data_IF_331989504878
#
_entry.id   IF_331989504878
#
_cell.length_a   1.000
_cell.length_b   1.000
_cell.length_c   1.000
_cell.angle_alpha   90.00
_cell.angle_beta   90.00
_cell.angle_gamma   90.00
#
_symmetry.space_group_name_H-M   'P 1'
#
loop_
_entity.id
_entity.type
_entity.pdbx_description
1 polymer ?
#
# COMPACT_ATOMS: atom_id res chain seq x y z
N UNK A 1 12.19 -21.98 14.57
CA UNK A 1 12.52 -23.32 14.77
C UNK A 1 13.10 -23.70 16.19
N UNK A 2 14.77 -22.96 15.84
CA UNK A 2 15.52 -22.80 17.26
C UNK A 2 14.90 -22.70 18.45
N UNK A 3 14.53 -21.75 18.98
CA UNK A 3 14.02 -21.16 20.34
C UNK A 3 13.06 -22.63 20.75
N UNK A 4 12.67 -23.48 20.42
CA UNK A 4 11.51 -24.41 20.80
C UNK A 4 12.44 -25.68 21.13
N UNK A 5 13.52 -25.70 20.75
CA UNK A 5 14.42 -26.78 20.95
C UNK A 5 15.13 -26.57 22.80
N UNK A 6 15.32 -24.65 22.37
CA UNK A 6 16.06 -24.27 23.67
C UNK A 6 15.03 -24.71 25.06
N UNK A 7 13.90 -23.77 24.80
CA UNK A 7 12.71 -24.30 25.84
C UNK A 7 12.84 -25.89 26.57
N UNK A 8 12.97 -26.70 25.64
CA UNK A 8 12.72 -27.86 25.79
C UNK A 8 13.82 -28.94 26.57
N UNK A 9 14.85 -27.87 26.23
CA UNK A 9 15.89 -28.69 27.01
C UNK A 9 16.27 -27.47 28.54
N UNK A 10 15.30 -26.70 28.77
CA UNK A 10 15.31 -26.04 29.82
C UNK A 10 14.46 -26.74 30.73
N UNK A 11 15.01 -27.50 31.88
CA UNK A 11 14.69 -28.07 33.19
C UNK A 11 13.47 -27.54 33.82
N UNK A 12 13.10 -26.06 34.13
CA UNK A 12 12.06 -25.75 34.32
C UNK A 12 10.99 -26.08 33.44
N UNK A 13 11.01 -25.79 32.22
CA UNK A 13 10.10 -25.86 31.21
C UNK A 13 9.74 -27.35 30.54
N UNK A 14 10.84 -28.69 31.09
CA UNK A 14 10.21 -29.90 30.52
C UNK A 14 9.01 -30.39 30.43
N UNK A 15 7.76 -30.12 31.83
CA UNK A 15 7.14 -30.56 32.02
C UNK A 15 5.71 -29.70 31.34
N UNK A 16 6.20 -28.69 31.28
CA UNK A 16 5.22 -27.68 29.95
C UNK A 16 5.24 -28.57 29.02
N UNK A 17 6.18 -29.50 28.15
CA UNK A 17 5.47 -30.03 26.65
C UNK A 17 4.99 -30.93 26.54
N UNK A 18 4.99 -31.71 27.81
CA UNK A 18 4.03 -33.21 27.99
C UNK A 18 2.85 -33.17 28.84
N UNK A 19 2.13 -31.83 29.48
CA UNK A 19 1.63 -31.66 30.11
C UNK A 19 0.57 -31.59 29.13
N UNK A 20 -1.00 -32.21 29.24
CA UNK A 20 -1.81 -31.91 28.08
C UNK A 20 -2.77 -31.02 28.20
N UNK A 21 -3.00 -29.99 29.52
CA UNK A 21 -2.89 -28.51 30.14
C UNK A 21 -2.45 -27.74 29.45
N UNK A 22 -1.11 -27.39 28.92
CA UNK A 22 -0.42 -26.56 27.89
C UNK A 22 -0.23 -26.96 26.76
N UNK A 23 -1.31 -27.72 26.01
CA UNK A 23 -1.10 -28.19 24.66
C UNK A 23 -2.35 -26.91 23.79
N UNK A 24 -1.73 -26.45 23.25
CA UNK A 24 -2.21 -25.29 22.43
C UNK A 24 -3.53 -25.77 21.54
N UNK A 25 -4.65 -25.59 22.09
CA UNK A 25 -5.89 -26.34 20.67
C UNK A 25 -5.74 -26.49 18.86
N UNK A 26 -5.69 -27.18 18.52
CA UNK A 26 -5.51 -27.32 17.17
C UNK A 26 -5.96 -26.14 16.20
N UNK A 27 -5.30 -26.18 15.29
CA UNK A 27 -6.11 -24.69 14.14
C UNK A 27 -7.25 -25.16 13.89
N UNK A 28 -7.61 -26.61 13.27
CA UNK A 28 -8.82 -26.60 12.87
C UNK A 28 -10.01 -26.23 14.18
N UNK A 29 -9.78 -26.15 15.49
CA UNK A 29 -10.75 -26.03 15.98
C UNK A 29 -10.82 -24.53 16.75
N UNK A 30 -9.26 -23.88 16.52
CA UNK A 30 -8.74 -22.28 17.16
C UNK A 30 -9.79 -21.60 15.80
N UNK A 31 -9.63 -21.90 14.56
CA UNK A 31 -10.15 -20.92 13.52
C UNK A 31 -11.73 -21.75 12.65
N UNK A 32 -12.55 -20.51 12.32
CA UNK A 32 -13.68 -20.75 11.89
C UNK A 32 -13.80 -20.37 10.42
N UNK A 33 -14.59 -21.12 9.90
CA UNK A 33 -14.96 -21.78 8.67
C UNK A 33 -15.42 -20.01 7.78
N UNK A 34 -14.95 -19.42 6.75
CA UNK A 34 -15.52 -18.05 6.06
C UNK A 34 -16.67 -18.61 5.68
N UNK A 35 -17.69 -17.85 5.63
CA UNK A 35 -18.47 -17.83 4.67
C UNK A 35 -18.57 -16.94 3.00
N UNK A 36 -18.90 -17.68 1.75
CA UNK A 36 -18.44 -17.12 0.71
C UNK A 36 -18.63 -15.41 0.55
N UNK A 37 -19.53 -15.02 1.62
CA UNK A 37 -19.93 -13.52 1.27
C UNK A 37 -18.56 -12.39 2.07
N UNK A 38 -18.08 -13.18 2.72
CA UNK A 38 -16.79 -12.46 3.13
C UNK A 38 -15.51 -12.87 3.13
N UNK A 39 -15.39 -12.97 1.62
CA UNK A 39 -14.05 -13.69 1.12
C UNK A 39 -13.57 -12.23 0.22
N UNK A 40 -13.70 -11.90 -0.02
CA UNK A 40 -13.27 -10.30 -0.75
C UNK A 40 -12.49 -9.70 0.60
N UNK A 41 -13.14 -10.19 2.05
CA UNK A 41 -12.40 -8.94 2.92
C UNK A 41 -10.86 -9.09 2.77
N UNK A 42 -10.28 -10.30 2.24
CA UNK A 42 -8.82 -10.02 2.61
C UNK A 42 -8.45 -9.74 1.23
N UNK A 43 -9.15 -9.42 0.59
CA UNK A 43 -8.39 -8.66 -1.22
C UNK A 43 -8.68 -7.79 -1.53
N UNK A 44 -9.91 -7.05 -0.84
CA UNK A 44 -10.93 -5.50 -1.31
C UNK A 44 -10.00 -4.67 -0.63
N UNK A 45 -9.63 -3.43 -1.40
CA UNK A 45 -8.77 -2.43 -0.66
C UNK A 45 -10.29 -2.00 0.46
N UNK A 46 -11.27 -1.51 0.39
CA UNK A 46 -11.99 -1.05 1.51
C UNK A 46 -12.09 -1.91 2.70
N UNK A 47 -11.44 -3.06 2.66
CA UNK A 47 -11.27 -3.81 4.43
C UNK A 47 -10.11 -3.55 4.88
N UNK A 48 -8.65 -3.53 3.40
CA UNK A 48 -7.23 -3.22 4.06
C UNK A 48 -7.13 -1.41 4.65
N UNK A 49 -8.05 -1.26 5.87
CA UNK A 49 -6.88 -0.63 6.95
C UNK A 49 -5.99 -0.71 7.60
N UNK A 50 -4.98 0.32 7.55
CA UNK A 50 -3.50 -0.02 8.14
C UNK A 50 -3.65 1.30 9.37
N UNK A 51 -3.75 1.37 10.56
CA UNK A 51 -2.58 2.30 10.87
C UNK A 51 -1.53 2.18 11.49
N UNK A 52 -0.59 3.53 11.46
CA UNK A 52 0.78 3.85 12.21
C UNK A 52 1.21 3.03 13.42
N UNK A 53 -0.50 3.74 14.66
CA UNK A 53 0.01 3.34 15.66
C UNK A 53 -1.74 3.03 16.35
N UNK A 54 -1.61 2.57 17.55
CA UNK A 54 -2.74 1.93 18.49
C UNK A 54 -3.42 2.75 19.29
N UNK A 55 -4.42 2.65 19.58
CA UNK A 55 -5.22 3.71 20.81
C UNK A 55 -4.09 3.78 21.90
N UNK A 56 -3.33 3.11 22.38
CA UNK A 56 -2.04 2.99 22.89
C UNK A 56 -0.96 3.55 23.47
N UNK A 57 -0.65 4.05 21.58
CA UNK A 57 0.66 4.42 21.32
C UNK A 57 1.21 3.50 20.88
N UNK A 58 1.41 2.30 20.93
CA UNK A 58 2.20 1.63 20.43
C UNK A 58 2.26 1.00 18.91
N UNK A 59 3.52 1.46 18.11
CA UNK A 59 3.57 1.35 16.76
C UNK A 59 2.84 -0.33 16.38
N UNK A 60 1.98 0.08 15.20
CA UNK A 60 1.71 -1.27 14.81
C UNK A 60 2.30 -1.96 14.05
N UNK A 61 3.01 -3.18 13.71
CA UNK A 61 3.49 -3.84 12.97
C UNK A 61 2.72 -4.83 11.79
N UNK A 62 1.22 -4.93 12.61
CA UNK A 62 0.38 -5.91 11.80
C UNK A 62 -0.33 -5.42 10.99
N UNK A 63 -1.13 -5.76 10.21
CA UNK A 63 -1.84 -5.67 8.94
C UNK A 63 -3.37 -6.12 9.90
N UNK A 64 -4.56 -5.44 8.92
CA UNK A 64 -5.51 -6.48 9.54
C UNK A 64 -6.04 -7.49 9.05
N UNK A 65 -5.43 -7.87 7.47
CA UNK A 65 -5.67 -8.84 6.51
C UNK A 65 -4.47 -9.93 7.02
N UNK A 66 -3.60 -9.50 8.02
CA UNK A 66 -2.68 -10.70 9.05
C UNK A 66 -3.47 -11.20 9.98
N UNK A 67 -4.17 -10.24 11.09
CA UNK A 67 -5.08 -10.15 12.07
C UNK A 67 -6.16 -11.24 11.54
N UNK A 68 -6.69 -10.96 10.27
CA UNK A 68 -7.76 -11.90 10.09
C UNK A 68 -7.55 -13.35 9.80
N UNK A 69 -6.38 -13.57 9.27
CA UNK A 69 -5.62 -14.59 8.90
C UNK A 69 -5.76 -15.35 10.46
N UNK A 70 -5.56 -15.15 11.37
CA UNK A 70 -5.53 -16.15 12.56
C UNK A 70 -6.59 -16.67 13.05
N UNK A 71 -7.90 -16.09 12.80
CA UNK A 71 -9.25 -16.48 12.85
C UNK A 71 -10.11 -17.75 12.08
N UNK A 72 -9.29 -17.15 11.11
CA UNK A 72 -10.22 -17.62 10.06
C UNK A 72 -9.93 -18.78 9.13
N UNK A 73 -9.90 -19.74 9.08
CA UNK A 73 -9.88 -21.16 8.38
C UNK A 73 -10.08 -20.76 6.25
N UNK A 74 -8.41 -20.59 6.08
CA UNK A 74 -8.76 -20.22 4.73
C UNK A 74 -8.01 -21.69 3.91
N UNK A 75 -9.15 -22.61 3.87
CA UNK A 75 -9.00 -23.44 3.12
C UNK A 75 -8.74 -23.13 1.34
N UNK A 76 -7.78 -23.66 1.09
CA UNK A 76 -7.19 -23.41 -0.41
C UNK A 76 -8.05 -24.26 -1.52
N UNK A 77 -8.96 -24.70 -1.15
CA UNK A 77 -10.14 -25.17 -2.01
C UNK A 77 -11.64 -24.11 -2.43
N UNK A 78 -10.77 -23.45 -2.43
CA UNK A 78 -11.83 -22.14 -3.00
C UNK A 78 -10.95 -20.84 -3.82
N UNK A 79 -9.71 -21.21 -4.14
CA UNK A 79 -8.96 -20.16 -4.75
C UNK A 79 -9.71 -19.65 -6.40
N UNK A 80 -10.52 -19.50 -6.29
CA UNK A 80 -11.72 -18.58 -7.52
C UNK A 80 -11.35 -17.29 -7.06
N UNK A 81 -11.20 -16.80 -6.43
CA UNK A 81 -10.81 -15.20 -6.44
C UNK A 81 -10.17 -14.94 -6.46
N UNK A 82 -8.83 -15.25 -7.01
CA UNK A 82 -7.78 -13.93 -7.16
C UNK A 82 -7.72 -13.43 -8.50
N UNK A 83 -8.17 -12.02 -7.54
CA UNK A 83 -8.11 -10.77 -8.21
C UNK A 83 -6.87 -10.58 -9.06
N UNK A 84 -6.30 -10.89 -10.20
CA UNK A 84 -5.60 -10.18 -11.10
C UNK A 84 -6.71 -8.66 -11.30
N UNK A 85 -6.84 -8.20 -11.06
CA UNK A 85 -7.62 -6.90 -11.30
C UNK A 85 -6.98 -5.72 -10.84
N UNK A 86 -6.61 -6.16 -9.54
CA UNK A 86 -5.72 -5.52 -8.77
C UNK A 86 -3.49 -4.66 -9.51
N UNK A 87 -3.24 -5.49 -10.65
CA UNK A 87 -2.76 -5.19 -11.56
C UNK A 87 -3.00 -4.09 -12.55
N UNK A 88 -4.23 -4.67 -13.05
CA UNK A 88 -4.25 -3.82 -14.23
C UNK A 88 -5.14 -2.34 -13.87
N UNK A 89 -5.32 -2.26 -12.92
CA UNK A 89 -5.22 -0.69 -12.09
C UNK A 89 -4.64 0.02 -12.47
N UNK A 90 -3.37 -0.44 -11.86
CA UNK A 90 -2.24 0.40 -11.83
C UNK A 90 -1.67 0.58 -13.07
N UNK A 91 -1.66 -0.33 -13.99
CA UNK A 91 -0.62 -0.18 -15.39
C UNK A 91 -1.85 1.24 -16.64
N UNK A 92 -3.56 1.30 -16.06
CA UNK A 92 -4.09 2.30 -16.79
C UNK A 92 -3.38 3.59 -15.78
N UNK A 93 -3.16 4.03 -14.53
CA UNK A 93 -3.17 4.97 -13.93
C UNK A 93 -1.75 5.65 -14.49
N UNK A 94 -0.53 5.19 -14.42
CA UNK A 94 0.86 5.40 -15.65
C UNK A 94 0.44 5.49 -16.45
N UNK A 95 -0.43 4.81 -17.99
CA UNK A 95 -0.65 5.64 -18.80
C UNK A 95 -1.02 7.02 -19.17
N UNK A 96 -2.21 7.54 -18.71
CA UNK A 96 -2.69 9.05 -18.34
C UNK A 96 -2.12 9.92 -17.67
N UNK A 97 -1.02 9.84 -16.59
CA UNK A 97 -0.38 10.44 -16.03
C UNK A 97 0.82 11.45 -17.47
N UNK A 98 1.42 10.38 -17.85
CA UNK A 98 2.26 10.72 -18.89
C UNK A 98 1.91 11.63 -19.70
N UNK A 99 0.44 11.66 -20.35
CA UNK A 99 -0.03 12.48 -21.67
C UNK A 99 -0.36 13.85 -21.17
N UNK A 100 -0.75 14.11 -19.90
CA UNK A 100 -0.77 15.52 -19.09
C UNK A 100 0.70 16.06 -18.99
N UNK A 101 2.07 15.53 -18.38
CA UNK A 101 2.81 15.66 -18.49
C UNK A 101 3.67 16.78 -19.50
N UNK A 102 3.12 16.24 -20.81
CA UNK A 102 3.94 16.12 -22.32
C UNK A 102 3.26 17.52 -22.82
N UNK A 103 2.02 17.88 -22.23
CA UNK A 103 1.02 18.84 -22.68
C UNK A 103 1.64 20.01 -21.88
N UNK A 104 2.05 19.97 -20.60
CA UNK A 104 2.28 21.28 -19.56
C UNK A 104 3.61 21.57 -20.17
N UNK A 105 4.72 21.20 -20.38
CA UNK A 105 5.32 21.19 -20.67
C UNK A 105 5.81 21.92 -22.56
N UNK A 106 5.25 21.67 -23.37
CA UNK A 106 4.91 22.14 -24.78
C UNK A 106 3.75 24.13 -24.27
N UNK A 107 3.24 23.62 -23.74
CA UNK A 107 2.32 24.64 -22.84
C UNK A 107 3.57 26.15 -22.52
N UNK A 108 4.15 25.88 -22.09
CA UNK A 108 5.55 26.76 -21.42
C UNK A 108 6.23 27.14 -22.35
N UNK A 109 7.10 26.48 -22.92
CA UNK A 109 8.16 27.10 -24.03
C UNK A 109 7.38 27.89 -24.84
N UNK A 110 6.25 27.33 -25.55
CA UNK A 110 5.51 28.98 -26.42
C UNK A 110 5.37 30.35 -25.52
N UNK A 111 5.07 30.24 -24.28
CA UNK A 111 4.82 31.11 -23.28
C UNK A 111 6.14 31.83 -23.50
N UNK A 112 7.55 31.68 -23.12
CA UNK A 112 8.92 32.42 -22.88
C UNK A 112 9.22 32.33 -24.36
N UNK A 113 9.15 32.04 -25.40
CA UNK A 113 9.73 32.97 -26.62
C UNK A 113 8.57 33.97 -27.18
N UNK A 114 7.36 33.87 -26.44
CA UNK A 114 7.14 35.33 -27.28
C UNK A 114 6.73 36.76 -26.23
N UNK A 115 7.80 35.94 -24.88
CA UNK A 115 8.09 37.22 -23.94
C UNK A 115 9.45 37.94 -23.93
N UNK A 116 10.23 37.30 -25.20
CA UNK A 116 11.76 37.82 -25.34
C UNK A 116 11.73 38.68 -27.01
N UNK A 117 10.74 38.61 -27.23
CA UNK A 117 10.38 39.52 -28.73
C UNK A 117 9.89 41.01 -28.04
N UNK A 118 9.48 40.78 -27.36
CA UNK A 118 8.71 42.23 -27.06
C UNK A 118 9.86 43.31 -26.20
N UNK A 119 10.95 43.15 -26.08
CA UNK A 119 11.61 43.82 -25.24
C UNK A 119 12.95 44.68 -26.07
N UNK A 120 12.92 44.33 -27.15
CA UNK A 120 13.65 45.07 -27.84
C UNK A 120 13.68 45.95 -29.03
N UNK A 121 12.91 46.97 -28.70
CA UNK A 121 12.77 48.20 -29.14
C UNK A 121 12.12 49.78 -28.62
N UNK A 122 13.28 50.08 -27.88
CA UNK A 122 13.29 51.59 -27.45
C UNK A 122 14.56 51.71 -27.29
N UNK A 123 15.24 52.64 -28.17
CA UNK A 123 16.08 53.44 -27.88
C UNK A 123 16.99 53.77 -29.39
N UNK A 124 16.68 54.88 -30.14
CA UNK A 124 17.33 56.08 -30.69
C UNK A 124 16.50 57.12 -31.04
N UNK A 125 16.70 58.35 -30.43
CA UNK A 125 16.34 59.80 -30.75
C UNK A 125 17.02 60.03 -32.23
N UNK A 126 16.70 60.87 -33.08
CA UNK A 126 17.49 62.51 -32.72
C UNK A 126 16.47 63.41 -33.04
N UNK A 127 16.38 64.73 -32.37
CA UNK A 127 16.75 66.44 -32.27
C UNK A 127 16.17 67.02 -33.98
N UNK A 128 15.56 67.77 -33.65
CA UNK A 128 15.52 69.40 -33.53
C UNK A 128 14.98 69.85 -34.82
N UNK A 129 14.12 70.48 -34.98
CA UNK A 129 14.14 72.34 -35.33
C UNK A 129 12.47 72.74 -35.80
N UNK A 130 12.62 74.42 -35.04
CA UNK A 130 11.82 75.10 -35.14
C UNK A 130 10.36 75.34 -36.31
N UNK A 131 9.92 75.45 -35.49
CA UNK A 131 8.76 77.08 -36.03
C UNK A 131 7.79 77.45 -34.58
#
# INVERSE_FOLDING_TARGET
MSSKQEIMNDQRFRRVSKDPRFWEMPEKDRKVKIDKRFRAMFHDKKFKLNYAVDKRGCPITHSTTEDLKHFYDLSDSNSDLSDEESKVLNQKKVKQKKKQTEKEVKSKMLIEEKKKETKNVDQKDPINKND
#
